data_IF_686825710010
#
_entry.id   IF_686825710010
#
_cell.length_a   1.000
_cell.length_b   1.000
_cell.length_c   1.000
_cell.angle_alpha   90.00
_cell.angle_beta   90.00
_cell.angle_gamma   90.00
#
_symmetry.space_group_name_H-M   'P 1'
#
loop_
_entity.id
_entity.type
_entity.pdbx_description
1 polymer ?
#
# COMPACT_ATOMS: atom_id res chain seq x y z
N UNK A 1 22.78 25.91 13.58
CA UNK A 1 21.93 25.77 12.35
C UNK A 1 21.42 26.85 12.25
N UNK A 2 22.29 27.63 10.88
CA UNK A 2 22.24 28.90 9.81
C UNK A 2 20.58 29.40 10.37
N UNK A 3 20.63 30.75 10.84
CA UNK A 3 18.97 31.54 10.45
C UNK A 3 18.32 30.90 8.99
N UNK A 4 19.19 31.10 7.92
CA UNK A 4 18.92 30.50 6.62
C UNK A 4 17.89 30.01 6.56
N UNK A 5 18.52 28.24 7.29
CA UNK A 5 17.71 27.23 7.58
C UNK A 5 16.14 26.78 8.30
N UNK A 6 16.28 28.20 9.06
CA UNK A 6 14.84 28.17 10.27
C UNK A 6 13.98 29.03 8.79
N UNK A 7 14.53 30.19 8.36
CA UNK A 7 13.77 31.05 7.19
C UNK A 7 12.99 29.77 6.02
N UNK A 8 13.47 28.90 5.41
CA UNK A 8 13.65 27.99 4.60
C UNK A 8 12.54 27.12 5.25
N UNK A 9 12.80 26.79 6.66
CA UNK A 9 11.65 25.45 6.64
C UNK A 9 10.21 26.21 7.33
N UNK A 10 10.28 27.83 7.35
CA UNK A 10 8.98 28.60 8.01
C UNK A 10 8.34 28.62 6.96
N UNK A 11 9.01 28.88 5.35
CA UNK A 11 8.00 29.39 4.45
C UNK A 11 7.56 28.15 3.48
N UNK A 12 8.15 26.57 3.94
CA UNK A 12 7.67 25.27 3.39
C UNK A 12 6.87 25.25 4.58
N UNK A 13 6.51 25.15 5.48
CA UNK A 13 5.54 24.72 6.66
C UNK A 13 4.15 25.81 6.48
N UNK A 14 4.35 26.88 5.90
CA UNK A 14 3.58 28.11 5.85
C UNK A 14 2.69 27.95 4.75
N UNK A 15 3.34 27.65 3.41
CA UNK A 15 2.41 27.54 2.08
C UNK A 15 1.42 26.41 1.95
N UNK A 16 1.37 25.76 2.77
CA UNK A 16 0.49 24.28 3.05
C UNK A 16 -1.02 24.95 3.79
N UNK A 17 -1.50 26.49 4.51
CA UNK A 17 -2.68 26.28 5.17
C UNK A 17 -3.45 27.88 4.90
N UNK A 18 -2.68 28.42 3.39
CA UNK A 18 -3.53 29.57 2.97
C UNK A 18 -4.21 29.33 1.06
N UNK A 19 -4.33 27.89 1.24
CA UNK A 19 -5.44 27.92 -0.01
C UNK A 19 -6.56 26.54 0.16
N UNK A 20 -7.74 27.09 0.37
CA UNK A 20 -8.92 26.14 -0.12
C UNK A 20 -8.55 25.09 -0.89
N UNK A 21 -8.93 24.18 -0.33
CA UNK A 21 -9.46 22.71 -0.84
C UNK A 21 -10.71 22.69 -0.54
N UNK A 22 -11.91 23.81 -0.71
CA UNK A 22 -13.11 23.01 -0.94
C UNK A 22 -13.57 22.34 -2.56
N UNK A 23 -12.79 21.38 -2.62
CA UNK A 23 -13.12 20.33 -3.96
C UNK A 23 -13.82 19.58 -3.46
N UNK A 24 -15.20 19.47 -4.24
CA UNK A 24 -16.33 18.53 -3.97
C UNK A 24 -16.02 17.13 -4.19
N UNK A 25 -14.59 16.73 -4.80
CA UNK A 25 -13.98 15.58 -5.37
C UNK A 25 -13.81 14.56 -4.53
N UNK A 26 -13.81 14.73 -2.82
CA UNK A 26 -13.56 13.95 -1.89
C UNK A 26 -15.08 13.30 -1.96
N UNK A 27 -16.07 13.36 -2.66
CA UNK A 27 -17.54 12.94 -1.82
C UNK A 27 -18.31 11.91 -2.82
N UNK A 28 -17.58 11.08 -3.59
CA UNK A 28 -17.99 10.16 -4.21
C UNK A 28 -16.95 9.13 -3.96
N UNK A 29 -17.46 7.67 -4.39
CA UNK A 29 -16.92 6.31 -4.26
C UNK A 29 -15.06 6.42 -5.60
N UNK A 30 -14.07 6.64 -4.67
CA UNK A 30 -13.34 7.04 -5.82
C UNK A 30 -12.93 5.77 -6.33
N UNK A 31 -12.77 5.92 -8.17
CA UNK A 31 -12.56 4.97 -8.81
C UNK A 31 -11.57 4.15 -8.92
N UNK A 32 -10.31 5.21 -8.20
CA UNK A 32 -9.04 4.70 -8.10
C UNK A 32 -8.32 3.70 -6.94
N UNK A 33 -9.25 3.86 -6.06
CA UNK A 33 -9.63 3.06 -5.33
C UNK A 33 -9.88 1.68 -5.20
N UNK A 34 -10.61 1.55 -5.82
CA UNK A 34 -11.70 0.18 -6.44
C UNK A 34 -10.60 0.08 -7.35
N UNK A 35 -9.99 0.61 -8.31
CA UNK A 35 -8.89 -0.17 -9.17
C UNK A 35 -7.62 -0.54 -7.89
N UNK A 36 -7.37 0.18 -7.48
CA UNK A 36 -5.93 -0.07 -6.45
C UNK A 36 -6.32 -1.76 -6.41
N UNK A 37 -7.40 -1.83 -5.16
CA UNK A 37 -7.68 -3.01 -4.68
C UNK A 37 -8.02 -4.11 -5.46
N UNK A 38 -8.40 -4.14 -6.46
CA UNK A 38 -8.44 -4.84 -7.91
C UNK A 38 -7.36 -5.55 -8.02
N UNK A 39 -6.35 -4.82 -8.53
CA UNK A 39 -5.17 -4.80 -9.02
C UNK A 39 -4.10 -5.39 -7.58
N UNK A 40 -4.32 -5.05 -6.42
CA UNK A 40 -3.87 -5.46 -5.41
C UNK A 40 -4.24 -7.50 -4.95
N UNK A 41 -5.61 -7.13 -5.30
CA UNK A 41 -5.59 -8.95 -5.53
C UNK A 41 -5.42 -9.78 -6.46
N UNK A 42 -4.91 -9.37 -8.15
CA UNK A 42 -4.65 -9.60 -9.04
C UNK A 42 -3.15 -9.97 -8.82
N UNK A 43 -2.28 -9.15 -7.78
CA UNK A 43 -1.14 -9.18 -7.44
C UNK A 43 -0.51 -10.30 -6.51
N UNK A 44 -1.83 -10.56 -5.70
CA UNK A 44 -1.62 -11.53 -4.75
C UNK A 44 -1.72 -13.00 -5.16
N UNK A 45 -2.72 -12.65 -6.31
CA UNK A 45 -2.63 -14.14 -7.19
C UNK A 45 -1.42 -14.73 -7.73
N UNK A 46 -1.09 -13.81 -8.46
CA UNK A 46 0.29 -14.02 -9.03
C UNK A 46 1.16 -13.98 -8.24
N UNK A 47 1.31 -14.14 -7.06
CA UNK A 47 2.63 -13.96 -6.06
C UNK A 47 2.04 -15.55 -5.34
N UNK A 48 1.15 -16.08 -5.20
CA UNK A 48 0.71 -17.23 -5.35
C UNK A 48 1.16 -18.36 -5.90
N UNK A 49 0.76 -18.08 -7.35
CA UNK A 49 1.55 -19.20 -8.23
C UNK A 49 3.07 -18.90 -8.13
N UNK A 50 3.71 -17.57 -8.43
CA UNK A 50 5.35 -17.69 -8.15
C UNK A 50 5.62 -18.60 -6.58
N UNK A 51 5.08 -18.27 -5.91
CA UNK A 51 5.53 -19.20 -4.71
C UNK A 51 5.07 -20.73 -5.20
N UNK A 52 4.13 -20.84 -6.17
CA UNK A 52 3.67 -22.27 -6.37
C UNK A 52 5.47 -23.11 -7.21
N UNK A 53 5.31 -22.19 -7.86
CA UNK A 53 6.84 -22.66 -9.22
C UNK A 53 8.30 -22.72 -8.41
N UNK A 54 8.09 -22.05 -7.21
CA UNK A 54 9.24 -22.08 -6.63
C UNK A 54 9.31 -22.88 -5.50
N UNK A 55 7.87 -23.06 -5.31
CA UNK A 55 8.31 -24.37 -4.70
C UNK A 55 8.14 -25.61 -5.44
N UNK A 56 8.01 -25.94 -6.50
CA UNK A 56 7.99 -27.15 -7.63
C UNK A 56 9.93 -26.73 -8.02
N UNK A 57 10.16 -25.84 -8.02
CA UNK A 57 11.51 -25.65 -8.35
C UNK A 57 12.94 -26.13 -7.90
N UNK A 58 12.29 -25.71 -6.10
CA UNK A 58 13.00 -26.14 -5.23
C UNK A 58 12.84 -27.68 -4.56
N UNK A 59 11.77 -28.56 -5.07
CA UNK A 59 11.70 -29.86 -5.08
C UNK A 59 12.74 -30.97 -4.87
N UNK A 60 13.25 -31.25 -3.56
CA UNK A 60 14.57 -31.75 -3.21
C UNK A 60 15.14 -31.27 -3.91
N UNK A 61 15.81 -30.10 -3.29
CA UNK A 61 16.74 -29.11 -3.32
C UNK A 61 17.22 -28.63 -1.53
N UNK A 62 18.43 -29.11 -1.58
CA UNK A 62 19.42 -28.68 -0.31
C UNK A 62 19.89 -27.10 -0.06
N UNK A 63 19.50 -26.55 -1.29
CA UNK A 63 19.86 -25.04 -1.91
C UNK A 63 19.14 -24.04 0.09
N UNK A 64 20.05 -23.66 1.24
CA UNK A 64 19.57 -23.09 2.08
C UNK A 64 18.87 -21.42 1.55
N UNK A 65 19.80 -21.03 0.17
CA UNK A 65 19.19 -19.63 -0.23
C UNK A 65 17.62 -19.85 -0.72
N UNK A 66 17.69 -21.02 -1.68
CA UNK A 66 16.43 -21.30 -2.39
C UNK A 66 14.82 -21.74 -1.30
N UNK A 67 15.57 -22.00 -0.30
CA UNK A 67 14.33 -21.91 1.10
C UNK A 67 13.91 -20.99 1.46
N UNK A 68 14.97 -20.18 1.77
CA UNK A 68 15.19 -18.76 1.93
C UNK A 68 14.00 -17.84 1.54
N UNK A 69 14.22 -17.90 0.41
CA UNK A 69 14.11 -17.32 -0.96
C UNK A 69 12.28 -17.61 -0.76
N UNK A 70 11.82 -18.58 -0.48
CA UNK A 70 10.54 -19.41 0.05
C UNK A 70 9.86 -18.78 0.48
N UNK A 71 10.34 -18.67 1.92
CA UNK A 71 10.25 -18.04 2.98
C UNK A 71 9.87 -16.48 2.61
N UNK A 72 10.70 -15.69 2.42
CA UNK A 72 10.67 -14.51 1.93
C UNK A 72 9.05 -14.49 1.11
N UNK A 73 9.29 -15.24 0.38
CA UNK A 73 7.72 -15.15 -0.55
C UNK A 73 6.62 -15.05 0.06
N UNK A 74 6.95 -16.15 1.26
CA UNK A 74 5.65 -16.38 1.81
C UNK A 74 5.32 -15.55 2.85
N UNK A 75 6.50 -14.50 3.34
CA UNK A 75 6.55 -13.49 4.31
C UNK A 75 5.82 -11.97 3.40
N UNK A 76 6.30 -12.04 2.26
CA UNK A 76 5.83 -10.85 1.32
C UNK A 76 4.54 -10.91 1.22
N UNK A 77 4.17 -12.15 0.42
CA UNK A 77 2.56 -12.70 0.78
C UNK A 77 1.91 -12.29 1.53
N UNK A 78 1.92 -11.93 2.71
CA UNK A 78 1.14 -11.89 4.22
C UNK A 78 0.96 -10.64 4.19
N UNK A 79 2.05 -9.85 4.00
CA UNK A 79 2.21 -8.52 3.87
C UNK A 79 1.20 -7.86 3.09
N UNK A 80 1.40 -8.47 1.72
CA UNK A 80 0.32 -7.62 0.65
C UNK A 80 -1.30 -8.15 1.02
N UNK A 81 -1.47 -9.30 2.13
CA UNK A 81 -2.74 -9.57 1.79
C UNK A 81 -3.46 -8.58 3.14
N UNK A 82 -2.42 -8.29 4.16
CA UNK A 82 -2.31 -7.92 5.50
C UNK A 82 -2.90 -5.59 5.16
N UNK A 83 -2.19 -5.63 3.90
CA UNK A 83 -2.52 -4.67 3.31
C UNK A 83 -3.43 -4.55 2.69
N UNK A 84 -4.38 -5.35 1.70
CA UNK A 84 -5.04 -5.38 1.13
C UNK A 84 -6.90 -5.18 2.26
N UNK A 85 -6.01 -6.20 3.32
CA UNK A 85 -7.48 -5.58 4.02
C UNK A 85 -7.62 -4.44 4.83
N UNK A 86 -6.20 -3.88 4.72
CA UNK A 86 -6.08 -2.16 5.30
C UNK A 86 -6.84 -1.10 3.98
N UNK A 87 -6.54 -1.57 3.07
CA UNK A 87 -7.12 -0.68 2.14
C UNK A 87 -8.39 -0.82 1.49
N UNK A 88 -9.27 -2.05 2.21
CA UNK A 88 -10.77 -2.68 2.09
C UNK A 88 -11.35 -1.87 3.07
N UNK A 89 -10.88 -1.95 4.57
CA UNK A 89 -11.47 -1.24 5.82
C UNK A 89 -10.92 0.76 5.28
N UNK A 90 -10.07 1.29 5.05
CA UNK A 90 -10.16 2.09 4.39
C UNK A 90 -10.56 2.88 3.31
N UNK A 91 -11.25 1.94 2.72
CA UNK A 91 -12.26 2.36 1.19
C UNK A 91 -13.72 1.90 1.92
N UNK A 92 -13.97 1.13 3.31
CA UNK A 92 -15.08 0.87 3.97
C UNK A 92 -15.40 2.69 4.86
N UNK A 93 -14.57 2.70 5.68
CA UNK A 93 -14.43 3.34 6.52
C UNK A 93 -14.94 5.25 6.08
N UNK A 94 -14.53 5.23 4.66
CA UNK A 94 -14.95 6.82 4.02
C UNK A 94 -16.56 6.67 3.89
N UNK A 95 -17.47 5.41 3.73
CA UNK A 95 -19.04 5.55 3.64
C UNK A 95 -19.51 5.93 4.91
N UNK A 96 -18.94 6.12 6.04
CA UNK A 96 -19.56 6.16 7.18
C UNK A 96 -19.34 7.89 7.89
N UNK A 97 -18.48 8.53 7.26
CA UNK A 97 -17.97 9.83 7.79
C UNK A 97 -18.65 11.21 7.85
N UNK A 98 -19.81 10.79 7.45
CA UNK A 98 -20.91 11.69 6.77
C UNK A 98 -22.64 11.82 7.82
N UNK A 99 -22.21 12.05 8.87
CA UNK A 99 -23.21 12.39 9.82
C UNK A 99 -23.07 13.28 10.76
N UNK A 100 -22.69 14.57 10.73
CA UNK A 100 -22.93 15.62 11.87
C UNK A 100 -22.91 17.25 10.90
#
# INVERSE_FOLDING_TARGET
MSRMKAVVMAVAVCGLIAGGVTSPVFAGENPHVTETIKHAKEGIAHEKEAITHLEEAIKGSDNAHAKEALEHAKESLKHAEESLTHAEQAAAHKSTGKAK
#
